data_IF_743825273444
#
_entry.id   IF_743825273444
#
_cell.length_a   1.000
_cell.length_b   1.000
_cell.length_c   1.000
_cell.angle_alpha   90.00
_cell.angle_beta   90.00
_cell.angle_gamma   90.00
#
_symmetry.space_group_name_H-M   'P 1'
#
loop_
_entity.id
_entity.type
_entity.pdbx_description
1 polymer ?
#
# COMPACT_ATOMS: atom_id res chain seq x y z
N UNK A 1 22.61 15.83 -83.55
CA UNK A 1 22.82 16.40 -82.35
C UNK A 1 22.18 14.87 -81.57
N UNK A 2 23.66 14.28 -80.66
CA UNK A 2 23.83 13.29 -80.34
C UNK A 2 23.63 13.50 -78.54
N UNK A 3 22.87 12.59 -77.77
CA UNK A 3 22.81 12.52 -76.73
C UNK A 3 23.45 11.26 -76.18
N UNK A 4 24.54 11.01 -75.17
CA UNK A 4 25.04 10.22 -74.95
C UNK A 4 24.61 10.00 -73.78
N UNK A 5 23.75 8.38 -73.91
CA UNK A 5 23.48 8.00 -72.36
C UNK A 5 24.31 7.50 -71.28
N UNK A 6 24.62 8.06 -70.51
CA UNK A 6 25.47 7.71 -69.17
C UNK A 6 24.73 6.68 -68.36
N UNK A 7 25.38 5.18 -68.20
CA UNK A 7 24.87 4.34 -67.67
C UNK A 7 25.48 4.14 -66.47
N UNK A 8 24.85 4.55 -65.14
CA UNK A 8 25.15 4.48 -63.81
C UNK A 8 25.24 2.83 -63.48
N UNK A 9 26.46 2.29 -63.07
CA UNK A 9 26.90 0.82 -62.37
C UNK A 9 26.19 1.42 -60.79
N UNK A 10 25.28 0.35 -60.81
CA UNK A 10 24.63 0.42 -59.29
C UNK A 10 25.77 -0.62 -58.20
N UNK A 11 26.46 -0.27 -57.67
CA UNK A 11 26.98 -1.37 -56.85
C UNK A 11 26.03 -1.98 -56.08
N UNK A 12 25.87 -3.34 -55.64
CA UNK A 12 24.92 -3.70 -54.12
C UNK A 12 25.46 -3.83 -53.29
N UNK A 13 25.23 -2.75 -52.49
CA UNK A 13 25.59 -2.65 -50.64
C UNK A 13 24.83 -4.27 -50.06
N UNK A 14 25.87 -4.71 -49.89
CA UNK A 14 25.24 -6.03 -48.77
C UNK A 14 25.26 -5.67 -47.38
N UNK A 15 24.57 -5.45 -47.30
CA UNK A 15 23.82 -5.56 -45.75
C UNK A 15 24.08 -6.41 -45.09
N UNK A 16 25.31 -6.50 -43.89
CA UNK A 16 25.43 -7.58 -42.93
C UNK A 16 24.33 -7.31 -41.71
N UNK A 17 23.32 -7.95 -41.52
CA UNK A 17 22.54 -7.83 -40.42
C UNK A 17 23.22 -8.74 -39.20
N UNK A 18 24.08 -8.27 -38.26
CA UNK A 18 24.24 -8.78 -36.99
C UNK A 18 22.91 -9.08 -36.51
N UNK A 19 22.66 -10.17 -36.22
CA UNK A 19 21.70 -11.01 -35.16
C UNK A 19 22.46 -11.01 -33.53
N UNK A 20 22.34 -9.68 -33.14
CA UNK A 20 22.79 -10.09 -31.11
C UNK A 20 21.22 -10.97 -30.81
N UNK A 21 22.06 -12.14 -30.94
CA UNK A 21 21.46 -13.25 -29.69
C UNK A 21 21.50 -12.36 -28.32
N UNK A 22 20.35 -11.91 -27.91
CA UNK A 22 20.35 -11.19 -26.52
C UNK A 22 20.49 -12.70 -26.05
N UNK A 23 21.13 -13.45 -25.30
CA UNK A 23 21.11 -14.45 -23.66
C UNK A 23 20.31 -13.61 -22.93
N UNK A 24 18.71 -13.76 -22.97
CA UNK A 24 17.78 -14.28 -21.61
C UNK A 24 18.55 -15.04 -21.09
N UNK A 25 19.08 -14.05 -20.03
CA UNK A 25 19.25 -14.47 -18.51
C UNK A 25 18.39 -15.03 -17.88
N UNK A 26 18.30 -16.56 -17.15
CA UNK A 26 16.91 -16.75 -16.47
C UNK A 26 16.48 -15.63 -15.51
N UNK A 27 15.73 -14.74 -15.32
CA UNK A 27 15.33 -14.96 -14.30
C UNK A 27 15.50 -15.90 -13.04
N UNK A 28 16.13 -15.88 -12.37
CA UNK A 28 16.29 -16.44 -11.07
C UNK A 28 15.27 -16.05 -10.48
N UNK A 29 14.06 -16.67 -10.69
CA UNK A 29 12.58 -16.48 -9.69
C UNK A 29 13.24 -16.60 -8.48
N UNK A 30 13.36 -15.61 -7.62
CA UNK A 30 13.24 -15.38 -5.83
C UNK A 30 13.22 -16.62 -5.60
N UNK A 31 12.95 -17.80 -5.02
CA UNK A 31 12.87 -18.73 -4.11
C UNK A 31 12.13 -18.01 -3.22
N UNK A 32 10.32 -18.08 -3.42
CA UNK A 32 10.09 -17.49 -2.13
C UNK A 32 9.90 -17.40 -0.66
N UNK A 33 10.65 -16.41 -0.31
CA UNK A 33 11.38 -16.20 0.96
C UNK A 33 9.59 -16.59 1.51
N UNK A 34 9.84 -17.92 2.86
CA UNK A 34 8.81 -17.97 3.15
C UNK A 34 7.93 -16.74 4.09
N UNK A 35 6.67 -16.23 3.51
CA UNK A 35 5.90 -15.44 4.32
C UNK A 35 6.00 -15.55 5.90
N UNK A 36 6.64 -15.04 6.57
CA UNK A 36 6.05 -15.07 8.10
C UNK A 36 5.44 -13.78 8.97
N UNK A 37 5.13 -14.54 10.19
CA UNK A 37 4.20 -13.63 10.83
C UNK A 37 5.45 -13.17 12.25
N UNK A 38 5.54 -12.54 12.76
CA UNK A 38 6.09 -11.93 13.82
C UNK A 38 6.25 -10.32 13.91
N UNK A 39 7.09 -10.40 15.02
CA UNK A 39 6.62 -8.26 15.52
C UNK A 39 7.96 -8.07 15.17
N UNK A 40 8.09 -6.84 14.34
CA UNK A 40 9.56 -6.65 13.85
C UNK A 40 9.84 -4.47 14.35
N UNK A 41 10.56 -4.39 14.79
CA UNK A 41 11.58 -2.98 15.09
C UNK A 41 11.58 -2.17 13.69
N UNK A 42 12.40 -2.65 12.23
CA UNK A 42 12.10 -2.00 11.13
C UNK A 42 11.38 -2.21 10.34
N UNK A 43 10.89 -1.21 9.29
CA UNK A 43 10.03 -1.16 7.92
C UNK A 43 10.33 -2.55 7.41
N UNK A 44 11.65 -2.32 6.81
CA UNK A 44 12.56 -3.24 6.03
C UNK A 44 11.96 -4.92 6.30
N UNK A 45 12.23 -4.60 7.30
CA UNK A 45 12.33 -6.38 8.00
C UNK A 45 11.36 -6.76 8.10
N UNK A 46 10.12 -5.59 8.25
CA UNK A 46 9.03 -6.36 8.90
C UNK A 46 8.20 -6.67 6.54
N UNK A 47 8.61 -5.36 5.91
CA UNK A 47 8.60 -5.91 4.48
C UNK A 47 8.82 -7.29 3.84
N UNK A 48 10.14 -7.40 4.08
CA UNK A 48 10.70 -8.76 4.00
C UNK A 48 9.77 -10.06 4.38
N UNK A 49 9.46 -9.90 5.43
CA UNK A 49 8.44 -10.82 6.25
C UNK A 49 7.10 -10.71 5.72
N UNK A 50 6.57 -9.64 5.13
CA UNK A 50 4.92 -9.42 4.54
C UNK A 50 5.04 -9.62 3.40
N UNK A 51 6.34 -10.19 2.50
CA UNK A 51 6.62 -10.17 1.00
C UNK A 51 5.66 -9.39 0.15
N UNK A 52 4.96 -8.43 0.39
CA UNK A 52 4.42 -6.87 -0.06
C UNK A 52 5.46 -5.62 0.31
N UNK A 53 5.12 -4.75 -1.27
CA UNK A 53 5.68 -3.47 -0.81
C UNK A 53 4.69 -2.70 0.19
N UNK A 54 5.18 -2.25 1.29
CA UNK A 54 4.82 -1.59 2.23
C UNK A 54 5.27 -0.26 2.37
N UNK A 55 4.08 0.75 3.10
CA UNK A 55 4.45 2.39 3.09
C UNK A 55 4.51 2.77 4.85
N UNK A 56 5.33 3.68 5.00
CA UNK A 56 5.42 4.26 6.01
C UNK A 56 4.58 5.61 6.44
N UNK A 57 4.28 6.22 7.38
CA UNK A 57 4.27 7.08 7.79
C UNK A 57 5.22 8.29 7.89
N UNK A 58 5.59 9.37 7.33
CA UNK A 58 6.51 10.28 7.71
C UNK A 58 6.26 11.25 8.70
N UNK A 59 4.62 11.36 8.85
CA UNK A 59 4.29 12.24 10.01
C UNK A 59 3.34 11.44 11.15
N UNK A 60 3.69 11.48 12.71
CA UNK A 60 2.53 10.67 13.45
C UNK A 60 2.07 11.70 14.15
N UNK A 61 2.26 13.01 14.25
CA UNK A 61 1.98 13.98 14.76
C UNK A 61 2.34 14.20 16.13
N UNK A 62 3.61 13.68 16.52
CA UNK A 62 4.53 13.17 17.71
C UNK A 62 4.06 12.60 18.53
N UNK A 63 2.77 11.72 17.82
CA UNK A 63 2.93 10.45 18.60
C UNK A 63 3.47 9.43 18.62
N UNK A 64 4.16 8.29 19.77
CA UNK A 64 5.52 7.94 19.66
C UNK A 64 4.86 6.68 18.94
N UNK A 65 5.54 5.90 18.44
CA UNK A 65 5.05 4.32 18.01
C UNK A 65 5.11 3.52 19.35
N UNK A 66 3.61 2.65 19.93
CA UNK A 66 3.68 2.06 20.80
C UNK A 66 4.15 0.76 20.86
N UNK A 67 4.30 0.37 19.54
CA UNK A 67 4.76 -1.13 19.74
C UNK A 67 5.64 -1.42 18.71
N UNK A 68 5.81 -2.36 18.27
CA UNK A 68 6.52 -2.82 17.26
C UNK A 68 5.48 -3.33 15.91
N UNK A 69 6.28 -3.31 14.56
CA UNK A 69 5.19 -3.56 13.24
C UNK A 69 5.26 -4.69 13.45
N UNK A 70 3.53 -5.18 13.54
CA UNK A 70 3.49 -6.75 13.34
C UNK A 70 2.48 -7.22 12.31
N UNK A 71 3.34 -8.30 12.00
CA UNK A 71 3.14 -9.09 10.33
C UNK A 71 2.22 -10.29 11.07
N UNK A 72 1.35 -10.57 10.78
CA UNK A 72 0.07 -11.93 10.61
C UNK A 72 -0.05 -12.07 9.78
N UNK A 73 -0.69 -13.39 9.23
CA UNK A 73 -1.64 -14.14 8.72
C UNK A 73 -2.75 -13.52 8.28
N UNK A 74 -3.46 -13.45 6.72
CA UNK A 74 -5.09 -12.38 6.85
C UNK A 74 -5.89 -14.07 6.74
N UNK A 75 -6.61 -14.49 7.57
CA UNK A 75 -7.43 -15.80 7.13
C UNK A 75 -8.52 -15.07 6.25
N UNK A 76 -8.51 -14.75 5.35
CA UNK A 76 -9.89 -14.08 4.17
C UNK A 76 -9.82 -15.28 3.76
N UNK A 77 -11.41 -15.84 3.62
CA UNK A 77 -11.90 -16.83 2.82
C UNK A 77 -11.22 -16.65 1.84
N UNK A 78 -10.81 -18.00 1.66
CA UNK A 78 -9.52 -18.13 0.05
C UNK A 78 -8.37 -17.77 0.29
N UNK A 79 -7.71 -17.40 1.09
CA UNK A 79 -6.39 -16.65 1.19
C UNK A 79 -5.36 -16.84 2.31
N UNK A 80 -5.18 -18.05 2.08
CA UNK A 80 -3.85 -18.92 2.94
C UNK A 80 -2.99 -18.01 3.00
N UNK A 81 -2.22 -17.74 2.13
CA UNK A 81 -1.10 -16.67 1.93
C UNK A 81 -1.39 -15.37 2.26
N UNK A 82 -1.93 -14.85 2.76
CA UNK A 82 -2.29 -13.74 2.91
C UNK A 82 -1.37 -12.75 4.26
N UNK A 83 -1.42 -11.56 4.13
CA UNK A 83 -0.53 -10.78 5.15
C UNK A 83 -1.37 -9.75 5.39
N UNK A 84 -1.25 -9.47 6.93
CA UNK A 84 -1.62 -8.22 7.53
C UNK A 84 -0.33 -7.60 7.93
N UNK A 85 -0.36 -6.02 7.76
CA UNK A 85 0.92 -5.44 8.77
C UNK A 85 0.35 -4.41 9.35
N UNK A 86 0.25 -4.15 10.98
CA UNK A 86 -0.07 -3.15 11.29
C UNK A 86 0.82 -2.63 12.08
N UNK A 87 0.71 -1.29 12.58
CA UNK A 87 1.35 -0.37 13.70
C UNK A 87 0.37 0.50 14.34
N UNK A 88 0.70 0.75 15.33
CA UNK A 88 0.04 1.60 16.41
C UNK A 88 1.23 2.64 16.73
N UNK A 89 0.48 3.94 16.87
CA UNK A 89 1.19 5.77 17.48
C UNK A 89 0.25 6.14 18.60
N UNK A 90 0.57 6.63 19.51
CA UNK A 90 -0.71 6.84 20.52
C UNK A 90 -0.58 5.93 21.49
N UNK A 91 -1.98 6.38 22.48
CA UNK A 91 -2.37 5.27 23.28
C UNK A 91 -4.10 4.92 23.12
N UNK A 92 -4.16 3.66 22.26
CA UNK A 92 -5.14 3.37 22.58
C UNK A 92 -6.61 4.18 23.12
N UNK A 93 -6.52 4.41 24.55
CA UNK A 93 -7.72 4.78 25.09
C UNK A 93 -7.38 6.32 25.43
N UNK A 94 -6.45 6.91 24.76
CA UNK A 94 -6.75 8.21 25.28
C UNK A 94 -6.36 9.05 23.33
N UNK A 95 -5.45 8.79 22.52
CA UNK A 95 -5.34 9.50 21.68
C UNK A 95 -4.55 8.69 20.17
N UNK A 96 -4.88 7.98 19.03
CA UNK A 96 -3.87 7.16 18.89
C UNK A 96 -4.49 7.51 17.04
N UNK A 97 -3.26 6.78 16.26
CA UNK A 97 -3.03 6.64 15.08
C UNK A 97 -3.06 5.15 14.38
N UNK A 98 -3.16 4.60 13.63
CA UNK A 98 -2.60 3.43 13.26
C UNK A 98 -3.14 3.39 11.55
N UNK A 99 -1.81 2.09 11.71
CA UNK A 99 -2.24 1.89 9.91
C UNK A 99 -1.76 0.29 9.98
N UNK A 100 -2.90 -0.21 9.10
CA UNK A 100 -2.93 -1.44 8.29
C UNK A 100 -3.14 -1.61 6.81
N UNK A 101 -1.95 -2.86 6.49
CA UNK A 101 -1.61 -2.98 5.20
C UNK A 101 -1.56 -3.99 5.26
N UNK A 102 -2.67 -4.39 3.83
CA UNK A 102 -2.86 -5.71 3.77
C UNK A 102 -2.60 -6.29 1.86
N UNK A 103 -2.39 -7.59 1.74
CA UNK A 103 -1.98 -7.72 0.16
C UNK A 103 -3.36 -8.43 -0.53
N UNK A 104 -4.53 -8.41 0.27
CA UNK A 104 -5.54 -9.20 0.20
C UNK A 104 -6.48 -8.08 -0.84
N UNK A 105 -7.62 -8.40 -1.62
CA UNK A 105 -8.33 -7.59 -2.38
C UNK A 105 -9.50 -7.31 -1.65
N UNK A 106 -9.32 -6.97 -0.31
CA UNK A 106 -10.38 -6.78 0.54
C UNK A 106 -9.50 -6.76 1.80
N UNK A 107 -10.34 -6.12 3.23
CA UNK A 107 -10.10 -5.92 4.44
C UNK A 107 -9.81 -6.92 5.20
N UNK A 108 -8.48 -7.29 5.88
CA UNK A 108 -8.42 -8.67 6.46
C UNK A 108 -8.98 -8.44 7.75
N UNK A 109 -10.44 -9.23 7.82
CA UNK A 109 -11.47 -9.03 8.43
C UNK A 109 -12.42 -8.85 8.60
N UNK A 110 -13.58 -9.09 9.57
CA UNK A 110 -15.04 -8.55 8.92
C UNK A 110 -15.61 -6.81 8.79
N UNK A 111 -16.17 -6.90 8.14
CA UNK A 111 -16.31 -5.57 7.86
C UNK A 111 -16.62 -4.50 8.42
N UNK A 112 -16.02 -3.00 8.67
CA UNK A 112 -16.22 -1.89 9.38
C UNK A 112 -17.41 -1.71 9.75
N UNK A 113 -18.32 -2.01 10.95
CA UNK A 113 -19.54 -1.44 11.30
C UNK A 113 -19.44 -0.01 11.85
N UNK A 114 -20.30 1.11 10.96
CA UNK A 114 -19.70 2.21 11.31
C UNK A 114 -20.66 3.32 10.12
N UNK A 115 -20.64 4.45 10.50
CA UNK A 115 -21.77 5.24 9.37
C UNK A 115 -20.46 6.10 8.21
N UNK A 116 -20.61 6.12 7.17
CA UNK A 116 -20.19 6.60 6.43
C UNK A 116 -20.12 8.00 6.45
N UNK A 117 -18.89 8.88 6.37
CA UNK A 117 -18.73 9.90 6.53
C UNK A 117 -18.19 10.74 5.24
N UNK A 118 -17.79 10.17 4.01
CA UNK A 118 -17.52 10.39 3.12
C UNK A 118 -16.78 10.11 2.14
N UNK A 119 -16.04 10.68 0.96
CA UNK A 119 -15.03 10.37 0.10
C UNK A 119 -13.74 10.94 0.53
N UNK A 120 -12.54 10.96 0.41
CA UNK A 120 -11.10 11.46 0.23
C UNK A 120 -10.92 10.78 -0.96
N UNK A 121 -9.23 11.96 -1.22
CA UNK A 121 -8.39 11.36 -2.06
C UNK A 121 -6.84 11.42 -1.32
N UNK A 122 -6.26 10.06 -1.57
CA UNK A 122 -4.80 9.42 -0.91
C UNK A 122 -4.41 9.36 -2.31
N UNK A 123 -3.35 10.27 -2.52
CA UNK A 123 -2.28 10.22 -3.34
C UNK A 123 -3.11 9.88 -5.04
N UNK A 124 -4.18 10.59 -5.17
CA UNK A 124 -5.17 10.57 -6.15
C UNK A 124 -5.93 9.50 -6.02
N UNK A 125 -6.15 8.64 -5.00
CA UNK A 125 -6.72 7.21 -5.25
C UNK A 125 -7.79 7.29 -4.23
N UNK A 126 -8.99 6.95 -4.67
CA UNK A 126 -10.26 7.13 -3.92
C UNK A 126 -10.56 6.30 -2.49
N UNK A 127 -10.59 7.30 -1.35
CA UNK A 127 -10.71 6.62 -0.08
C UNK A 127 -12.09 6.85 0.73
N UNK A 128 -12.39 5.89 1.20
CA UNK A 128 -13.48 6.09 2.00
C UNK A 128 -13.69 6.49 3.98
N UNK A 129 -14.23 6.94 3.85
CA UNK A 129 -13.61 7.32 5.49
C UNK A 129 -15.32 6.74 5.75
N UNK A 130 -14.70 6.38 7.23
CA UNK A 130 -15.93 5.56 8.02
C UNK A 130 -15.49 6.16 9.87
N UNK A 131 -16.84 6.59 10.01
CA UNK A 131 -16.71 6.85 11.98
C UNK A 131 -17.73 5.67 12.87
N UNK A 132 -17.22 5.98 13.58
CA UNK A 132 -17.84 4.51 14.81
C UNK A 132 -17.47 4.92 16.35
N UNK A 133 -18.43 5.63 16.75
CA UNK A 133 -18.35 5.66 18.53
C UNK A 133 -18.74 4.70 19.46
N UNK A 134 -18.11 3.61 19.63
CA UNK A 134 -18.77 2.45 20.40
C UNK A 134 -20.18 1.58 19.88
N UNK A 135 -20.80 1.67 20.85
CA UNK A 135 -22.48 1.14 21.15
C UNK A 135 -23.58 2.31 20.79
N UNK A 136 -22.69 3.76 20.57
CA UNK A 136 -23.79 4.74 20.16
C UNK A 136 -23.91 5.05 18.66
N UNK A 137 -24.75 5.57 18.20
CA UNK A 137 -24.96 5.89 16.54
C UNK A 137 -24.30 7.60 16.66
N UNK A 138 -23.70 7.66 15.80
CA UNK A 138 -22.36 8.85 15.27
C UNK A 138 -23.11 10.65 15.83
N UNK A 139 -24.56 10.67 15.84
CA UNK A 139 -25.30 11.71 16.30
C UNK A 139 -25.69 11.86 17.21
N UNK A 140 -24.96 10.72 18.40
CA UNK A 140 -25.29 10.90 19.84
C UNK A 140 -23.73 10.53 20.76
N UNK A 141 -22.91 10.70 19.57
CA UNK A 141 -21.31 10.69 20.06
C UNK A 141 -21.12 11.65 20.44
N UNK A 142 -20.03 11.75 21.38
CA UNK A 142 -19.56 12.78 22.45
C UNK A 142 -18.14 12.67 21.05
N UNK A 143 -18.29 14.07 20.83
CA UNK A 143 -17.05 14.14 19.99
C UNK A 143 -15.46 13.74 20.33
N UNK A 144 -15.21 13.78 21.81
CA UNK A 144 -13.96 13.25 22.29
C UNK A 144 -13.86 11.31 22.06
N UNK A 145 -14.92 10.50 21.73
CA UNK A 145 -14.83 9.13 21.73
C UNK A 145 -15.00 8.36 20.26
N UNK A 146 -14.78 9.21 19.05
CA UNK A 146 -14.91 9.13 17.75
C UNK A 146 -13.41 7.69 17.20
N UNK A 147 -14.14 7.57 16.79
CA UNK A 147 -13.14 6.17 15.99
C UNK A 147 -13.16 6.82 14.10
N UNK A 148 -12.26 6.92 13.88
CA UNK A 148 -12.52 6.96 12.22
C UNK A 148 -11.46 5.89 11.78
N UNK A 149 -11.72 5.49 10.32
CA UNK A 149 -11.32 4.42 9.55
C UNK A 149 -11.43 5.39 8.12
N UNK A 150 -9.87 5.57 7.49
CA UNK A 150 -10.03 6.20 6.04
C UNK A 150 -9.60 4.76 5.49
N UNK A 151 -10.56 4.15 4.47
CA UNK A 151 -9.91 2.94 3.69
C UNK A 151 -10.15 3.30 2.41
N UNK A 152 -8.56 2.38 1.74
CA UNK A 152 -8.84 2.77 0.60
C UNK A 152 -7.61 1.62 -0.20
N UNK A 153 -7.99 1.31 -1.33
CA UNK A 153 -7.35 0.35 -1.90
C UNK A 153 -6.43 0.59 -3.62
N UNK A 154 -5.33 0.61 -3.17
CA UNK A 154 -4.35 0.55 -4.59
C UNK A 154 -3.88 -0.98 -5.45
N UNK A 155 -3.75 -1.15 -6.18
CA UNK A 155 -3.50 -2.39 -7.17
C UNK A 155 -4.11 -3.52 -6.23
N UNK A 156 -3.26 -4.44 -5.92
CA UNK A 156 -4.07 -5.99 -5.14
C UNK A 156 -4.11 -5.46 -3.77
N UNK A 157 -3.22 -4.26 -2.98
CA UNK A 157 -3.46 -4.25 -1.55
C UNK A 157 -4.11 -3.12 -0.85
N UNK A 158 -4.28 -3.36 0.24
CA UNK A 158 -5.51 -2.56 0.89
C UNK A 158 -4.79 -1.64 1.69
N UNK A 159 -5.79 -0.67 2.62
CA UNK A 159 -5.33 -0.36 3.58
C UNK A 159 -6.41 1.09 4.12
N UNK A 160 -5.79 0.78 5.65
CA UNK A 160 -7.16 1.15 6.72
C UNK A 160 -5.85 2.02 7.29
N UNK A 161 -6.22 3.77 7.15
CA UNK A 161 -5.48 4.30 8.36
C UNK A 161 -6.86 4.53 9.71
N UNK A 162 -6.48 4.50 10.56
CA UNK A 162 -7.63 4.73 11.83
C UNK A 162 -6.87 5.49 12.80
N UNK A 163 -8.12 5.85 13.58
CA UNK A 163 -7.37 7.03 14.37
C UNK A 163 -8.61 7.18 15.70
N UNK A 164 -7.75 6.68 16.77
CA UNK A 164 -9.07 7.38 18.39
C UNK A 164 -9.01 8.81 18.59
N UNK A 165 -10.01 9.24 18.98
CA UNK A 165 -9.78 10.34 19.48
C UNK A 165 -8.86 11.42 18.67
N UNK A 166 -8.64 11.30 17.87
CA UNK A 166 -7.81 12.66 16.76
C UNK A 166 -8.88 13.21 15.68
N UNK A 167 -8.55 14.63 15.56
CA UNK A 167 -9.10 15.05 14.19
C UNK A 167 -9.23 14.53 13.07
N UNK A 168 -10.66 14.48 12.69
CA UNK A 168 -10.35 14.17 11.07
C UNK A 168 -9.17 14.57 10.17
N UNK A 169 -8.90 15.94 10.19
CA UNK A 169 -7.81 16.25 9.48
C UNK A 169 -6.28 15.70 9.67
N UNK A 170 -6.02 15.53 11.01
CA UNK A 170 -4.80 14.73 11.40
C UNK A 170 -5.01 12.98 10.79
N UNK A 171 -5.86 12.49 10.70
CA UNK A 171 -6.09 10.94 10.05
C UNK A 171 -6.07 11.54 8.48
N UNK A 172 -6.48 12.46 7.78
CA UNK A 172 -6.53 12.33 6.29
C UNK A 172 -4.40 13.18 6.29
N UNK A 173 -4.43 13.71 7.26
CA UNK A 173 -2.74 13.85 6.48
C UNK A 173 -1.78 12.95 6.78
N UNK A 174 -1.94 12.48 8.23
CA UNK A 174 -1.16 11.04 8.45
C UNK A 174 -1.36 10.10 6.99
N UNK A 175 -2.25 10.04 6.65
CA UNK A 175 -2.80 8.78 5.16
C UNK A 175 -1.93 9.88 4.23
N UNK A 176 -1.98 10.68 4.13
CA UNK A 176 -0.98 11.24 2.70
C UNK A 176 -0.08 12.01 3.33
N UNK A 177 0.73 11.61 4.59
CA UNK A 177 2.26 10.98 4.41
C UNK A 177 3.37 9.08 4.16
N UNK A 178 2.13 8.96 3.49
CA UNK A 178 2.55 7.74 3.57
C UNK A 178 3.74 7.55 2.28
N UNK A 179 4.95 7.13 3.00
CA UNK A 179 5.89 6.90 1.67
C UNK A 179 6.36 5.31 1.44
N UNK A 180 6.70 5.03 0.50
CA UNK A 180 7.04 3.72 0.45
C UNK A 180 8.42 3.15 1.38
N UNK A 181 7.90 1.88 1.81
CA UNK A 181 9.61 1.62 2.53
C UNK A 181 11.07 1.43 1.47
#
# INVERSE_FOLDING_TARGET
MSLTRLRRIGLPIVAAIAVSAAVAAPATAAAGAALSSGTFTTWQKAQAAAGFVLYRPTSTYGLRNVGHIIVSACEVAGGANKRIVSIGYGTFNTKSLALTQDDANGPCGNGYAGTSLGTYRIHGIKAQLWGYCGFDNLPSCSSTKIELWLMWQHKADYYTASSYNEARSRLLHFASTLRQV
#
